data_IF_883126566720
#
_entry.id   IF_883126566720
#
_cell.length_a   1.000
_cell.length_b   1.000
_cell.length_c   1.000
_cell.angle_alpha   90.00
_cell.angle_beta   90.00
_cell.angle_gamma   90.00
#
_symmetry.space_group_name_H-M   'P 1'
#
loop_
_entity.id
_entity.type
_entity.pdbx_description
1 polymer ?
#
# COMPACT_ATOMS: atom_id res chain seq x y z
N UNK A 1 4.25 -16.73 -9.97
CA UNK A 1 4.62 -17.20 -8.57
C UNK A 1 3.47 -17.70 -7.93
N UNK A 2 2.81 -16.23 -7.77
CA UNK A 2 1.66 -16.17 -7.09
C UNK A 2 0.61 -17.20 -7.25
N UNK A 3 0.37 -16.99 -8.89
CA UNK A 3 -0.57 -18.13 -9.09
C UNK A 3 -0.43 -19.66 -8.79
N UNK A 4 0.99 -20.25 -8.60
CA UNK A 4 1.21 -21.23 -8.16
C UNK A 4 1.05 -21.40 -6.58
N UNK A 5 1.12 -20.50 -5.51
CA UNK A 5 0.47 -20.27 -4.68
C UNK A 5 -1.16 -20.40 -4.45
N UNK A 6 -1.67 -19.69 -5.39
CA UNK A 6 -2.92 -19.58 -5.09
C UNK A 6 -3.53 -21.18 -5.18
N UNK A 7 -3.09 -21.87 -6.66
CA UNK A 7 -3.71 -22.85 -7.32
C UNK A 7 -3.13 -24.52 -6.22
N UNK A 8 -2.03 -23.89 -5.09
CA UNK A 8 -1.41 -25.05 -4.24
C UNK A 8 -2.18 -25.18 -2.93
N UNK A 9 -2.13 -24.04 -2.43
CA UNK A 9 -2.79 -23.49 -0.96
C UNK A 9 -4.15 -22.75 -1.37
N UNK A 10 -4.78 -22.12 -1.57
CA UNK A 10 -6.21 -21.68 -1.99
C UNK A 10 -6.28 -20.85 -0.49
N UNK A 11 -7.37 -21.18 0.11
CA UNK A 11 -7.85 -20.43 1.18
C UNK A 11 -7.33 -21.14 2.37
N UNK A 12 -6.07 -22.51 1.75
CA UNK A 12 -5.37 -23.11 3.18
C UNK A 12 -4.44 -22.86 3.63
N UNK A 13 -3.93 -21.62 3.06
CA UNK A 13 -2.49 -21.24 3.80
C UNK A 13 -2.50 -21.07 5.36
N UNK A 14 -1.87 -22.04 5.58
CA UNK A 14 -1.67 -22.52 7.22
C UNK A 14 -0.05 -21.76 7.32
N UNK A 15 -0.13 -20.31 7.45
CA UNK A 15 0.80 -20.09 8.48
C UNK A 15 0.85 -19.92 9.55
N UNK A 16 1.23 -20.68 10.38
CA UNK A 16 1.14 -21.14 12.10
C UNK A 16 0.59 -19.97 13.11
N UNK A 17 -0.57 -19.52 12.87
CA UNK A 17 -1.41 -18.73 13.65
C UNK A 17 -0.48 -17.05 13.36
N UNK A 18 0.22 -16.85 12.46
CA UNK A 18 0.99 -15.90 12.22
C UNK A 18 0.12 -14.65 11.73
N UNK A 19 -0.84 -13.82 11.96
CA UNK A 19 -1.09 -12.30 11.44
C UNK A 19 -0.31 -11.42 10.59
N UNK A 20 0.68 -11.50 11.33
CA UNK A 20 1.37 -10.79 9.93
C UNK A 20 1.26 -11.09 8.12
N UNK A 21 1.87 -13.05 8.35
CA UNK A 21 2.11 -13.46 7.21
C UNK A 21 0.45 -14.20 6.91
N UNK A 22 -0.73 -14.30 7.32
CA UNK A 22 -1.67 -14.36 7.03
C UNK A 22 -2.29 -13.05 6.11
N UNK A 23 -2.15 -12.17 6.25
CA UNK A 23 -2.81 -11.23 5.86
C UNK A 23 -1.82 -10.21 4.74
N UNK A 24 -0.43 -10.81 4.94
CA UNK A 24 0.51 -10.19 3.64
C UNK A 24 0.02 -10.82 2.45
N UNK A 25 -0.50 -12.30 2.96
CA UNK A 25 -0.37 -13.55 1.54
C UNK A 25 -2.14 -12.54 0.97
N UNK A 26 -2.75 -12.55 2.23
CA UNK A 26 -4.00 -12.14 1.43
C UNK A 26 -4.65 -11.11 0.66
N UNK A 27 -3.80 -10.21 0.91
CA UNK A 27 -3.66 -8.62 0.48
C UNK A 27 -2.71 -9.00 -0.63
N UNK A 28 -1.88 -9.69 -1.48
CA UNK A 28 -1.13 -9.65 -2.05
C UNK A 28 -1.86 -10.57 -3.55
N UNK A 29 -2.53 -11.66 -3.01
CA UNK A 29 -3.53 -12.36 -3.90
C UNK A 29 -4.65 -11.47 -4.57
N UNK A 30 -5.28 -10.60 -3.49
CA UNK A 30 -6.67 -10.10 -3.98
C UNK A 30 -5.84 -8.68 -4.59
N UNK A 31 -4.99 -8.00 -4.29
CA UNK A 31 -3.89 -7.08 -5.09
C UNK A 31 -4.16 -7.66 -6.59
N UNK A 32 -3.62 -8.86 -7.10
CA UNK A 32 -3.39 -9.31 -8.54
C UNK A 32 -5.02 -9.96 -8.86
N UNK A 33 -5.92 -9.80 -7.87
CA UNK A 33 -7.03 -10.42 -8.80
C UNK A 33 -7.56 -12.06 -8.17
N UNK A 34 -7.01 -12.13 -7.63
CA UNK A 34 -7.27 -13.64 -6.58
C UNK A 34 -8.63 -13.56 -5.78
N UNK A 35 -9.59 -14.26 -5.86
CA UNK A 35 -10.69 -14.45 -5.32
C UNK A 35 -9.96 -15.85 -3.71
N UNK A 36 -9.93 -14.91 -3.01
CA UNK A 36 -9.29 -15.49 -1.56
C UNK A 36 -10.33 -15.11 -0.40
N UNK A 37 -10.84 -16.07 0.22
CA UNK A 37 -12.13 -15.79 1.52
C UNK A 37 -11.96 -15.02 2.22
N UNK A 38 -12.63 -13.68 2.65
CA UNK A 38 -11.74 -13.09 3.77
C UNK A 38 -12.05 -13.84 5.44
N UNK A 39 -13.03 -15.36 5.06
CA UNK A 39 -13.17 -16.31 6.18
C UNK A 39 -11.96 -16.65 6.88
N UNK A 40 -10.98 -16.25 6.34
CA UNK A 40 -9.49 -16.93 6.92
C UNK A 40 -9.73 -16.31 8.06
N UNK A 41 -9.66 -15.18 7.97
CA UNK A 41 -9.65 -14.34 9.94
C UNK A 41 -10.31 -14.75 10.53
N UNK A 42 -11.36 -15.40 10.30
CA UNK A 42 -12.25 -15.76 11.29
C UNK A 42 -11.50 -16.84 12.81
N UNK A 43 -10.17 -17.13 12.69
CA UNK A 43 -9.27 -17.83 13.40
C UNK A 43 -9.08 -16.93 13.95
N UNK A 44 -8.83 -15.56 13.76
CA UNK A 44 -8.44 -14.33 14.98
C UNK A 44 -9.48 -13.65 15.61
N UNK A 45 -10.79 -14.59 15.65
CA UNK A 45 -11.50 -14.26 16.85
C UNK A 45 -11.95 -15.46 17.69
N UNK A 46 -12.49 -14.24 18.81
CA UNK A 46 -13.25 -15.14 19.48
C UNK A 46 -14.35 -15.74 20.02
N UNK A 47 -14.74 -16.53 21.09
CA UNK A 47 -16.30 -17.18 20.83
C UNK A 47 -17.07 -16.59 20.89
N UNK A 48 -17.17 -14.88 21.47
CA UNK A 48 -18.34 -14.36 20.88
C UNK A 48 -18.02 -13.31 19.28
N UNK A 49 -17.35 -13.81 18.47
CA UNK A 49 -17.33 -13.30 17.40
C UNK A 49 -16.32 -12.11 17.15
N UNK A 50 -15.84 -11.44 17.92
CA UNK A 50 -14.99 -10.22 17.49
C UNK A 50 -13.31 -10.51 17.58
N UNK A 51 -12.75 -9.82 17.53
CA UNK A 51 -11.18 -10.18 17.13
C UNK A 51 -10.47 -10.05 18.75
N UNK A 52 -9.65 -11.05 18.64
CA UNK A 52 -9.13 -11.42 19.96
C UNK A 52 -7.93 -10.19 20.36
N UNK A 53 -8.54 -9.75 21.40
CA UNK A 53 -7.90 -8.59 22.33
C UNK A 53 -6.44 -9.02 22.49
N UNK A 54 -5.74 -9.74 22.29
CA UNK A 54 -4.74 -10.61 22.40
C UNK A 54 -3.65 -10.31 21.00
N UNK A 55 -4.68 -9.73 19.64
CA UNK A 55 -3.76 -9.02 19.21
C UNK A 55 -2.82 -7.62 19.03
N UNK A 56 -3.50 -7.10 19.89
CA UNK A 56 -2.55 -5.77 20.23
C UNK A 56 -1.18 -5.73 20.24
N UNK A 57 -0.99 -6.87 20.89
CA UNK A 57 0.80 -7.04 21.18
C UNK A 57 1.51 -7.10 20.11
N UNK A 58 0.61 -7.58 18.65
CA UNK A 58 1.31 -7.59 17.82
C UNK A 58 1.04 -6.52 16.78
N UNK A 59 1.72 -5.25 16.82
CA UNK A 59 1.63 -4.09 16.12
C UNK A 59 1.74 -3.99 14.82
N UNK A 60 2.93 -5.01 14.84
CA UNK A 60 2.84 -5.22 13.10
C UNK A 60 2.01 -6.02 12.54
N UNK A 61 1.44 -7.25 12.95
CA UNK A 61 0.18 -7.91 12.33
C UNK A 61 -0.41 -7.08 12.02
N UNK A 62 -1.25 -6.45 13.14
CA UNK A 62 -2.31 -5.57 13.05
C UNK A 62 -1.96 -4.66 11.70
N UNK A 63 -0.93 -3.61 12.05
CA UNK A 63 -0.74 -3.10 10.81
C UNK A 63 -1.03 -4.05 8.84
N UNK A 64 -0.90 -5.20 9.06
CA UNK A 64 -0.75 -5.57 7.45
C UNK A 64 -2.35 -6.03 8.27
N UNK A 65 -2.47 -6.46 9.23
CA UNK A 65 -4.24 -6.67 9.05
C UNK A 65 -5.44 -5.67 8.56
N UNK A 66 -4.87 -4.64 8.97
CA UNK A 66 -5.53 -2.98 8.53
C UNK A 66 -5.15 -2.78 6.72
N UNK A 67 -3.92 -2.90 6.50
CA UNK A 67 -3.44 -3.48 4.63
C UNK A 67 -4.29 -4.33 4.33
N UNK A 68 -4.81 -5.22 5.00
CA UNK A 68 -5.08 -6.49 3.82
C UNK A 68 -6.83 -6.06 4.27
N UNK A 69 -7.79 -5.29 5.44
CA UNK A 69 -8.78 -5.14 5.62
C UNK A 69 -9.63 -3.97 4.24
N UNK A 70 -8.38 -3.41 3.68
CA UNK A 70 -8.71 -2.23 2.67
C UNK A 70 -8.81 -3.21 1.24
N UNK A 71 -8.71 -4.17 0.85
CA UNK A 71 -8.96 -5.43 0.26
C UNK A 71 -9.79 -5.72 -0.01
N UNK A 72 -10.95 -5.58 1.10
CA UNK A 72 -12.53 -5.65 1.46
C UNK A 72 -13.75 -5.22 -0.14
N UNK A 73 -14.79 -6.35 -0.22
CA UNK A 73 -15.64 -6.35 -1.34
C UNK A 73 -16.76 -6.08 -0.45
N UNK A 74 -18.04 -5.45 -1.52
CA UNK A 74 -19.35 -5.55 -0.33
C UNK A 74 -20.05 -6.69 -0.08
N UNK A 75 -20.08 -7.12 1.02
CA UNK A 75 -20.52 -8.36 1.74
C UNK A 75 -19.92 -8.77 3.04
N UNK A 76 -18.42 -8.54 3.00
CA UNK A 76 -17.33 -8.93 3.83
C UNK A 76 -17.38 -8.23 4.90
N UNK A 77 -18.39 -8.85 5.85
CA UNK A 77 -18.38 -8.11 7.31
C UNK A 77 -16.96 -8.43 8.31
N UNK A 78 -16.07 -9.41 8.19
CA UNK A 78 -15.10 -9.98 8.95
C UNK A 78 -13.98 -8.93 8.39
N UNK A 79 -14.25 -8.34 7.38
CA UNK A 79 -12.82 -7.19 6.86
C UNK A 79 -13.04 -5.96 7.33
N UNK A 80 -14.67 -5.34 7.54
CA UNK A 80 -15.04 -4.26 8.53
C UNK A 80 -14.78 -4.11 9.35
N UNK A 81 -15.14 -5.29 10.18
CA UNK A 81 -14.71 -5.77 11.42
C UNK A 81 -13.10 -5.45 12.03
N UNK A 82 -12.32 -6.04 10.88
CA UNK A 82 -10.90 -5.71 10.96
C UNK A 82 -10.56 -4.78 10.80
N UNK A 83 -11.18 -4.00 9.96
CA UNK A 83 -10.79 -2.79 9.65
C UNK A 83 -11.26 -1.83 11.06
N UNK A 84 -12.15 -1.72 11.76
CA UNK A 84 -12.52 -1.26 13.01
C UNK A 84 -11.78 -1.12 13.87
N UNK A 85 -11.45 -2.54 14.04
CA UNK A 85 -10.32 -3.26 15.49
C UNK A 85 -9.10 -2.70 15.05
N UNK A 86 -7.75 -2.94 14.32
CA UNK A 86 -7.38 -2.55 13.86
C UNK A 86 -7.01 -0.48 13.73
N UNK A 87 -8.24 0.40 13.06
CA UNK A 87 -8.06 1.52 13.37
C UNK A 87 -7.78 1.78 14.56
N UNK A 88 -8.88 0.95 15.63
CA UNK A 88 -9.08 1.78 17.09
C UNK A 88 -7.47 1.50 17.81
N UNK A 89 -7.27 0.36 17.39
CA UNK A 89 -6.21 0.17 18.45
C UNK A 89 -4.44 0.69 18.16
N UNK A 90 -4.15 0.31 16.66
CA UNK A 90 -3.12 1.37 15.89
C UNK A 90 -3.41 2.89 16.35
N UNK A 91 -5.08 3.39 16.47
CA UNK A 91 -4.56 4.89 16.46
C UNK A 91 -4.22 5.58 17.55
N UNK A 92 -4.76 4.34 19.03
CA UNK A 92 -4.40 4.78 20.48
C UNK A 92 -2.75 4.38 20.73
N UNK A 93 -2.05 3.82 20.17
CA UNK A 93 -0.53 3.41 19.73
C UNK A 93 0.17 4.42 19.53
N UNK A 94 -0.57 5.34 18.67
CA UNK A 94 0.04 6.32 17.74
C UNK A 94 0.30 7.46 18.41
N UNK A 95 -0.75 7.61 18.95
CA UNK A 95 -1.19 8.89 20.12
C UNK A 95 -0.35 8.99 21.11
N UNK A 96 -0.04 7.51 21.68
CA UNK A 96 1.07 7.25 22.84
C UNK A 96 2.25 6.85 22.09
N UNK A 97 3.19 7.23 21.00
CA UNK A 97 4.00 7.13 20.78
C UNK A 97 4.00 7.58 19.05
N UNK A 98 5.18 8.37 19.01
CA UNK A 98 5.34 9.06 17.73
C UNK A 98 6.49 8.03 16.89
N UNK A 99 5.94 7.39 16.19
CA UNK A 99 5.56 5.93 15.27
C UNK A 99 5.55 6.27 14.04
N UNK A 100 6.80 6.49 12.94
CA UNK A 100 6.73 6.45 11.84
C UNK A 100 5.75 5.62 10.91
N UNK A 101 4.42 4.72 11.57
CA UNK A 101 3.33 4.60 10.59
C UNK A 101 2.65 5.21 11.00
N UNK A 102 2.28 6.42 11.09
CA UNK A 102 0.98 7.60 11.31
C UNK A 102 0.83 7.77 10.00
N UNK A 103 1.91 7.32 8.31
CA UNK A 103 1.28 7.42 7.19
C UNK A 103 0.10 6.33 6.32
N UNK A 104 0.49 5.06 7.35
CA UNK A 104 -0.61 3.83 7.27
C UNK A 104 -1.97 4.18 7.64
N UNK A 105 -2.57 5.01 8.56
CA UNK A 105 -3.47 5.18 8.63
C UNK A 105 -4.17 6.56 8.18
N UNK A 106 -3.37 7.59 8.11
CA UNK A 106 -3.92 8.27 7.12
C UNK A 106 -3.81 8.02 5.79
N UNK A 107 -3.27 7.04 5.07
CA UNK A 107 -3.53 6.17 3.54
C UNK A 107 -3.05 4.73 3.59
N UNK A 108 -3.85 4.06 3.24
CA UNK A 108 -3.54 2.51 3.33
C UNK A 108 -2.87 2.30 1.53
N UNK A 109 -1.80 1.52 1.82
CA UNK A 109 -1.01 1.07 0.56
C UNK A 109 -2.10 0.91 -1.04
N UNK A 110 -3.60 0.50 -0.66
CA UNK A 110 -3.64 0.13 -1.75
C UNK A 110 -4.12 1.77 -2.31
N UNK A 111 -4.34 2.62 -1.60
CA UNK A 111 -4.63 4.03 -1.68
C UNK A 111 -3.88 4.43 -2.36
N UNK A 112 -2.53 3.85 -1.87
CA UNK A 112 -0.97 5.22 -2.45
C UNK A 112 -0.44 5.06 -3.99
N UNK A 113 -0.01 6.05 -4.65
CA UNK A 113 0.35 6.66 -5.49
C UNK A 113 1.83 5.21 -5.31
N UNK A 114 1.94 4.30 -6.55
CA UNK A 114 3.05 3.79 -6.54
C UNK A 114 4.43 4.31 -6.88
N UNK A 115 4.25 4.97 -7.59
CA UNK A 115 5.76 5.60 -7.70
C UNK A 115 6.14 6.66 -6.15
N UNK A 116 5.22 7.24 -5.92
CA UNK A 116 5.62 8.53 -4.94
C UNK A 116 5.65 7.56 -3.42
N UNK A 117 5.53 5.74 -3.19
CA UNK A 117 5.69 4.91 -2.37
C UNK A 117 6.97 4.21 -2.49
N UNK A 118 7.55 4.00 -3.77
CA UNK A 118 8.78 3.45 -4.05
C UNK A 118 10.04 4.39 -3.38
N UNK A 119 9.64 5.76 -3.95
CA UNK A 119 10.17 6.96 -3.97
C UNK A 119 10.76 6.63 -1.89
N UNK A 120 9.35 6.61 -1.35
CA UNK A 120 9.49 6.14 -0.05
C UNK A 120 10.37 5.64 0.76
N UNK A 121 10.15 4.64 0.08
CA UNK A 121 10.18 3.43 0.59
C UNK A 121 12.13 3.07 0.53
N UNK A 122 12.57 3.09 -0.47
CA UNK A 122 13.59 2.84 -0.56
C UNK A 122 14.95 3.10 0.22
N UNK A 123 14.75 4.39 0.85
CA UNK A 123 15.56 4.87 1.96
C UNK A 123 15.50 4.04 3.03
N UNK A 124 14.06 3.92 3.12
CA UNK A 124 13.45 2.60 4.64
C UNK A 124 14.53 1.66 4.31
N UNK A 125 14.16 1.05 2.84
CA UNK A 125 14.68 -0.52 2.62
C UNK A 125 15.86 -0.83 2.82
N UNK A 126 16.84 0.51 2.21
CA UNK A 126 18.25 0.96 2.34
C UNK A 126 18.79 0.46 3.79
N UNK A 127 17.85 0.93 5.18
CA UNK A 127 18.27 0.99 6.33
C UNK A 127 17.86 -0.51 6.69
N UNK A 128 17.24 -1.17 6.35
CA UNK A 128 17.28 -2.51 7.17
C UNK A 128 18.60 -2.99 7.46
N UNK A 129 18.91 -4.20 7.98
CA UNK A 129 19.83 -4.98 8.17
C UNK A 129 19.88 -6.06 7.38
N UNK A 130 18.64 -6.51 6.81
CA UNK A 130 18.52 -7.47 5.92
C UNK A 130 18.02 -7.50 4.30
N UNK A 131 18.77 -6.20 3.90
CA UNK A 131 18.44 -5.97 2.81
C UNK A 131 18.86 -6.57 2.04
N UNK A 132 18.46 -7.01 0.61
CA UNK A 132 19.06 -7.25 -0.18
C UNK A 132 19.77 -6.04 -1.42
N UNK A 133 21.38 -6.19 -1.50
CA UNK A 133 21.75 -5.04 -2.12
C UNK A 133 21.49 -4.97 -3.56
N UNK A 134 21.47 -6.23 -4.27
CA UNK A 134 21.27 -5.94 -5.82
C UNK A 134 19.53 -5.85 -6.01
N UNK A 135 18.55 -6.01 -4.92
CA UNK A 135 17.58 -5.43 -5.29
C UNK A 135 17.43 -4.03 -5.04
N UNK A 136 17.67 -3.38 -3.67
CA UNK A 136 18.52 -2.16 -3.55
C UNK A 136 19.06 -1.34 -5.01
N UNK A 137 19.87 -1.69 -5.92
CA UNK A 137 20.86 -1.13 -6.28
C UNK A 137 19.46 -1.37 -7.72
N UNK A 138 18.90 -2.17 -7.85
CA UNK A 138 17.85 -2.55 -9.03
C UNK A 138 16.83 -1.39 -9.08
N UNK A 139 16.26 -1.16 -7.58
CA UNK A 139 15.34 -0.42 -7.25
C UNK A 139 15.26 1.23 -7.55
N UNK A 140 16.97 1.74 -7.39
CA UNK A 140 17.38 3.14 -7.42
C UNK A 140 17.64 3.18 -8.78
N UNK A 141 18.38 2.46 -9.84
CA UNK A 141 18.40 2.54 -11.18
C UNK A 141 17.14 2.35 -12.07
N UNK A 142 16.18 1.63 -11.47
CA UNK A 142 14.51 1.49 -12.23
C UNK A 142 13.66 3.11 -11.83
N UNK A 143 14.09 3.61 -10.41
CA UNK A 143 13.65 4.67 -10.23
C UNK A 143 14.12 6.02 -11.08
N UNK A 144 15.48 6.20 -10.99
CA UNK A 144 16.13 7.07 -11.92
C UNK A 144 15.86 7.40 -13.23
N UNK A 145 16.25 5.79 -13.81
CA UNK A 145 15.94 5.50 -14.87
C UNK A 145 14.54 6.50 -15.89
N UNK A 146 13.12 5.97 -15.34
CA UNK A 146 11.82 6.36 -15.45
C UNK A 146 11.97 7.47 -14.98
N UNK A 147 12.39 8.56 -14.06
CA UNK A 147 12.55 9.90 -13.80
C UNK A 147 12.78 10.65 -14.94
N UNK A 148 14.20 10.49 -15.73
CA UNK A 148 14.73 10.51 -16.31
C UNK A 148 14.04 10.70 -18.20
N UNK A 149 13.02 9.96 -18.13
CA UNK A 149 12.25 9.68 -18.86
C UNK A 149 11.03 10.86 -18.62
N UNK A 150 10.76 11.14 -17.37
CA UNK A 150 9.57 11.57 -17.48
C UNK A 150 9.99 13.21 -17.58
N UNK A 151 11.20 13.47 -17.12
CA UNK A 151 11.98 14.98 -17.42
C UNK A 151 11.54 15.70 -18.91
N UNK A 152 11.98 14.56 -20.03
CA UNK A 152 12.05 14.97 -21.14
C UNK A 152 10.63 14.77 -21.63
N UNK A 153 9.93 13.79 -21.20
CA UNK A 153 7.99 14.03 -21.56
C UNK A 153 7.88 15.30 -21.17
N UNK A 154 7.97 15.98 -19.82
CA UNK A 154 7.66 17.41 -19.32
C UNK A 154 8.08 18.21 -20.04
N UNK A 155 9.52 18.07 -20.71
CA UNK A 155 10.14 19.39 -21.19
C UNK A 155 10.15 19.47 -22.70
N UNK A 156 9.42 18.40 -23.10
CA UNK A 156 8.36 18.48 -24.58
C UNK A 156 6.48 19.04 -24.56
N UNK A 157 6.24 18.34 -23.76
CA UNK A 157 4.89 19.08 -22.95
C UNK A 157 5.10 20.43 -22.61
N UNK A 158 6.06 20.83 -22.09
CA UNK A 158 6.51 22.62 -21.89
C UNK A 158 6.56 23.31 -23.20
N UNK A 159 7.39 22.88 -23.90
CA UNK A 159 7.72 23.56 -25.08
C UNK A 159 6.68 23.68 -25.85
N UNK A 160 5.46 22.29 -26.04
CA UNK A 160 4.54 22.41 -26.69
C UNK A 160 3.73 23.75 -25.96
N UNK A 161 3.48 23.40 -24.40
CA UNK A 161 2.18 24.69 -23.98
C UNK A 161 3.23 25.85 -24.25
N UNK A 162 4.47 26.30 -24.34
CA UNK A 162 4.81 27.65 -24.10
C UNK A 162 5.05 27.96 -26.06
N UNK A 163 4.77 26.98 -26.69
CA UNK A 163 4.39 27.22 -27.83
C UNK A 163 3.34 27.97 -28.53
N UNK A 164 2.09 27.33 -27.81
CA UNK A 164 0.85 27.77 -27.68
C UNK A 164 0.29 28.97 -27.69
N UNK A 165 1.49 29.59 -26.45
CA UNK A 165 1.23 31.26 -25.84
C UNK A 165 -0.24 31.09 -25.25
N UNK A 166 -0.53 30.50 -24.07
CA UNK A 166 -1.31 30.31 -23.48
C UNK A 166 -1.99 31.11 -22.56
N UNK A 167 -0.64 31.42 -22.00
CA UNK A 167 -0.57 32.33 -20.95
C UNK A 167 -1.17 34.37 -21.48
N UNK A 168 -0.27 34.80 -22.44
CA UNK A 168 -0.85 35.85 -23.58
C UNK A 168 -2.16 35.51 -24.21
N UNK A 169 -2.94 34.59 -24.50
CA UNK A 169 -4.17 34.31 -25.47
C UNK A 169 -5.14 33.67 -24.98
N UNK A 170 -5.01 33.41 -23.17
CA UNK A 170 -5.88 33.05 -22.82
C UNK A 170 -5.65 33.27 -21.19
N UNK A 171 -5.88 34.64 -20.75
CA UNK A 171 -5.21 34.94 -19.47
C UNK A 171 -5.75 34.31 -18.07
N UNK A 172 -7.09 33.97 -18.39
CA UNK A 172 -7.70 33.31 -17.01
C UNK A 172 -7.57 31.60 -16.90
N UNK A 173 -7.01 30.79 -18.09
CA UNK A 173 -6.23 29.81 -18.01
C UNK A 173 -5.21 29.48 -17.11
N UNK A 174 -5.57 28.71 -16.11
CA UNK A 174 -4.33 28.38 -14.85
C UNK A 174 -3.37 27.18 -15.31
N UNK A 175 -2.01 27.83 -15.31
CA UNK A 175 -1.14 26.70 -15.65
C UNK A 175 -0.72 26.00 -14.79
N UNK A 176 -1.18 24.61 -15.41
CA UNK A 176 -1.24 23.52 -14.50
C UNK A 176 -0.15 22.00 -15.01
N UNK A 177 0.32 22.54 -15.90
CA UNK A 177 1.21 21.28 -17.10
C UNK A 177 1.75 20.52 -16.08
N UNK A 178 2.43 20.74 -15.06
CA UNK A 178 3.41 19.83 -14.20
C UNK A 178 2.18 18.54 -12.82
N UNK A 179 1.58 19.66 -12.90
CA UNK A 179 -0.33 18.67 -12.27
C UNK A 179 -0.95 17.70 -13.14
N UNK A 180 -1.05 18.61 -14.44
CA UNK A 180 -1.80 17.38 -15.63
C UNK A 180 -0.95 16.77 -16.12
N UNK A 181 0.35 16.39 -16.20
CA UNK A 181 1.23 15.68 -16.41
C UNK A 181 1.55 14.38 -14.98
N UNK A 182 1.35 15.05 -13.60
CA UNK A 182 1.67 14.01 -12.84
C UNK A 182 -0.07 13.24 -13.08
N UNK A 183 -0.84 13.30 -13.16
CA UNK A 183 -2.27 12.77 -13.13
C UNK A 183 -2.02 11.75 -13.99
N UNK A 184 -1.54 11.52 -15.20
CA UNK A 184 -1.46 10.57 -16.25
C UNK A 184 -0.46 9.22 -15.56
#
# INVERSE_FOLDING_TARGET
>A
CLNYIYVKYGDQWISNNDLQSTSLWFRLLRQQGFDISSEIFNKYKNTNGDFMESLRDDVRGMLYLYEAAHMRVEGEEVLNEALNFTTYHLGNIVENYIFNNDKALQQPLRKRLPRLEALRYIPIYQHEDSHNEALLMLAKLDFNLLQELHQKELSQISKWWKDLDVSNKLPYVRDRIVEGYFWI
#
